data_IF_628613967069
#
_entry.id   IF_628613967069
#
_cell.length_a   1.000
_cell.length_b   1.000
_cell.length_c   1.000
_cell.angle_alpha   90.00
_cell.angle_beta   90.00
_cell.angle_gamma   90.00
#
_symmetry.space_group_name_H-M   'P 1'
#
loop_
_entity.id
_entity.type
_entity.pdbx_description
1 polymer ?
#
# COMPACT_ATOMS: atom_id res chain seq x y z
N UNK A 1 -11.20 27.55 -14.21
CA UNK A 1 -10.67 27.29 -13.12
C UNK A 1 -9.65 27.68 -12.72
N UNK A 2 -9.19 28.40 -12.09
CA UNK A 2 -7.39 28.67 -11.64
C UNK A 2 -6.89 27.44 -10.92
N UNK A 3 -5.41 27.86 -10.72
CA UNK A 3 -4.74 26.43 -10.34
C UNK A 3 -4.79 26.41 -8.64
N UNK A 4 -5.22 24.85 -8.42
CA UNK A 4 -5.19 24.83 -6.76
C UNK A 4 -3.51 25.59 -6.23
N UNK A 5 -2.62 25.26 -6.67
CA UNK A 5 -1.09 25.78 -6.37
C UNK A 5 -1.61 27.70 -6.39
N UNK A 6 -1.99 27.99 -7.18
CA UNK A 6 -2.68 29.66 -7.09
C UNK A 6 -3.39 30.39 -6.30
N UNK A 7 -4.13 29.10 -6.01
CA UNK A 7 -5.14 29.84 -4.74
C UNK A 7 -4.89 29.90 -3.32
N UNK A 8 -4.06 28.64 -3.09
CA UNK A 8 -2.92 28.29 -2.19
C UNK A 8 -2.00 29.18 -1.52
N UNK A 9 -0.74 29.95 -2.54
CA UNK A 9 0.00 30.85 -2.31
C UNK A 9 -1.03 32.15 -2.10
N UNK A 10 -2.51 32.40 -2.42
CA UNK A 10 -3.13 33.62 -2.92
C UNK A 10 -3.85 33.29 -1.28
N UNK A 11 -4.11 32.79 -0.99
CA UNK A 11 -4.95 32.32 0.69
C UNK A 11 -3.40 32.96 1.70
N UNK A 12 -2.49 32.40 1.43
CA UNK A 12 -1.76 32.31 2.48
C UNK A 12 -1.10 33.80 2.84
N UNK A 13 -1.26 34.57 1.04
CA UNK A 13 -0.79 36.08 1.52
C UNK A 13 -1.72 36.73 1.83
N UNK A 14 -2.73 36.55 1.29
CA UNK A 14 -4.13 37.06 2.30
C UNK A 14 -4.13 36.70 4.19
N UNK A 15 -3.75 35.58 4.81
CA UNK A 15 -3.56 35.73 5.71
C UNK A 15 -2.20 36.19 6.85
N UNK A 16 -1.53 35.86 6.31
CA UNK A 16 -0.45 36.68 6.30
C UNK A 16 -0.31 38.66 6.54
N UNK A 17 -0.81 39.34 5.32
CA UNK A 17 -1.30 40.36 5.24
C UNK A 17 -2.09 40.88 6.69
N UNK A 18 -3.13 39.59 6.91
CA UNK A 18 -4.49 39.90 7.75
C UNK A 18 -3.81 39.68 9.54
N UNK A 19 -2.35 39.07 9.85
CA UNK A 19 -1.84 39.20 11.10
C UNK A 19 -0.85 39.73 11.23
N UNK A 20 -0.26 40.88 9.71
CA UNK A 20 0.51 41.71 10.02
C UNK A 20 1.92 41.40 9.70
N UNK A 21 2.07 40.03 9.82
CA UNK A 21 3.56 39.28 9.00
C UNK A 21 4.21 40.55 7.88
N UNK A 22 3.15 40.45 6.48
CA UNK A 22 4.10 41.24 5.62
C UNK A 22 3.87 42.68 6.15
N UNK A 23 3.68 43.29 6.80
CA UNK A 23 3.77 44.90 6.98
C UNK A 23 4.80 44.50 7.79
N UNK A 24 6.30 44.22 7.98
CA UNK A 24 7.47 43.95 8.77
C UNK A 24 8.12 44.28 7.62
N UNK A 25 8.94 45.36 8.27
CA UNK A 25 9.95 45.81 6.85
C UNK A 25 11.26 44.48 6.65
N UNK A 26 11.10 43.83 7.49
CA UNK A 26 12.01 42.26 7.11
C UNK A 26 11.16 40.83 7.08
N UNK A 27 10.01 40.95 6.51
CA UNK A 27 9.11 40.19 6.47
C UNK A 27 9.52 38.82 5.57
N UNK A 28 10.16 38.98 4.68
CA UNK A 28 10.88 38.04 3.96
C UNK A 28 11.60 37.25 4.54
N UNK A 29 12.64 38.35 4.86
CA UNK A 29 13.68 37.76 6.22
C UNK A 29 13.48 36.78 6.94
N UNK A 30 12.06 37.16 8.06
CA UNK A 30 11.73 36.69 8.82
C UNK A 30 11.11 35.20 8.43
N UNK A 31 10.26 35.57 7.36
CA UNK A 31 9.41 34.08 6.66
C UNK A 31 10.37 33.20 6.24
N UNK A 32 11.89 33.38 5.63
CA UNK A 32 12.60 32.64 5.63
C UNK A 32 13.29 31.80 6.82
N UNK A 33 13.09 32.48 7.79
CA UNK A 33 14.19 32.26 8.79
C UNK A 33 13.66 31.76 10.13
N UNK A 34 12.00 31.64 10.42
CA UNK A 34 11.33 31.15 11.46
C UNK A 34 9.80 30.49 10.88
N UNK A 35 9.46 29.59 12.13
CA UNK A 35 8.76 28.80 11.60
C UNK A 35 7.34 29.44 12.42
N UNK A 36 7.33 30.10 13.11
CA UNK A 36 6.04 30.96 13.70
C UNK A 36 5.99 31.97 13.12
N UNK A 37 6.63 32.21 12.08
CA UNK A 37 5.82 33.26 11.52
C UNK A 37 5.02 32.80 10.20
N UNK A 38 4.76 31.12 10.06
CA UNK A 38 4.16 30.78 9.16
C UNK A 38 2.78 30.17 9.56
N UNK A 39 2.49 30.21 11.53
CA UNK A 39 1.73 30.13 12.21
C UNK A 39 0.25 31.07 12.42
N UNK A 40 -0.96 30.86 12.77
CA UNK A 40 -2.22 31.80 13.19
C UNK A 40 -2.39 30.76 14.15
N UNK A 41 -1.75 31.42 15.34
CA UNK A 41 -2.28 31.18 16.55
C UNK A 41 -3.63 30.74 17.19
N UNK A 42 -4.56 31.72 16.52
CA UNK A 42 -5.92 32.52 16.60
C UNK A 42 -6.52 30.61 15.84
N UNK A 43 -6.31 30.27 14.69
CA UNK A 43 -6.94 29.97 14.24
C UNK A 43 -6.24 28.22 14.29
N UNK A 44 -5.22 27.72 15.23
CA UNK A 44 -4.96 27.11 15.68
C UNK A 44 -5.65 26.55 16.75
N UNK A 45 -5.76 27.62 17.84
CA UNK A 45 -6.95 27.61 19.15
C UNK A 45 -7.95 27.11 18.58
N UNK A 46 -8.65 27.89 17.83
CA UNK A 46 -10.08 27.46 17.03
C UNK A 46 -10.25 26.46 16.58
N UNK A 47 -9.25 25.92 15.50
CA UNK A 47 -9.40 24.31 15.39
C UNK A 47 -9.11 22.97 16.92
N UNK A 48 -8.29 23.83 17.69
CA UNK A 48 -8.08 22.99 18.69
C UNK A 48 -9.46 22.64 19.30
N UNK A 49 -10.00 23.93 19.43
CA UNK A 49 -11.82 23.82 20.72
C UNK A 49 -12.44 23.49 19.46
N UNK A 50 -12.32 22.75 18.06
CA UNK A 50 -13.35 22.55 17.29
C UNK A 50 -13.09 20.75 17.39
N UNK A 51 -11.72 20.37 17.57
CA UNK A 51 -11.44 19.39 17.69
C UNK A 51 -12.06 18.49 19.44
N UNK A 52 -11.63 19.63 20.22
CA UNK A 52 -11.88 19.23 21.94
C UNK A 52 -13.82 19.31 22.09
N UNK A 53 -14.41 20.06 21.34
CA UNK A 53 -15.89 19.59 21.27
C UNK A 53 -16.72 18.69 20.89
N UNK A 54 -15.69 18.14 19.32
CA UNK A 54 -16.18 17.13 18.85
C UNK A 54 -15.99 15.73 19.71
N UNK A 55 -15.61 15.83 20.69
CA UNK A 55 -14.78 14.30 21.51
C UNK A 55 -15.76 14.68 22.95
N UNK A 56 -16.47 15.25 23.28
CA UNK A 56 -17.59 15.97 23.98
C UNK A 56 -19.34 15.46 24.01
N UNK A 57 -19.69 15.72 22.45
CA UNK A 57 -20.83 15.76 21.84
C UNK A 57 -21.38 13.98 21.56
N UNK A 58 -20.21 12.99 21.48
CA UNK A 58 -20.22 11.95 21.56
C UNK A 58 -20.49 10.67 22.47
N UNK A 59 -20.51 11.56 23.53
CA UNK A 59 -21.55 10.41 24.77
C UNK A 59 -22.70 10.24 24.98
N UNK A 60 -23.38 11.21 24.06
CA UNK A 60 -24.86 10.63 24.35
C UNK A 60 -26.04 10.91 22.65
N UNK A 61 -25.17 10.86 21.57
CA UNK A 61 -25.94 11.24 20.17
C UNK A 61 -26.54 10.02 19.27
N UNK A 62 -27.89 9.90 19.85
CA UNK A 62 -28.35 9.25 18.62
C UNK A 62 -28.06 9.32 17.06
N UNK A 63 -27.97 8.43 16.28
CA UNK A 63 -27.44 8.44 15.04
C UNK A 63 -28.82 9.17 13.88
N UNK A 64 -28.85 10.42 14.16
CA UNK A 64 -29.80 10.75 13.52
C UNK A 64 -29.59 12.28 12.75
N UNK A 65 -28.34 12.31 12.67
CA UNK A 65 -27.66 13.03 11.89
C UNK A 65 -26.63 13.16 10.79
N UNK A 66 -27.37 12.53 9.40
CA UNK A 66 -27.20 11.54 8.32
C UNK A 66 -27.40 12.97 7.07
N UNK A 67 -27.31 13.90 7.28
CA UNK A 67 -27.56 14.87 6.20
C UNK A 67 -26.46 16.24 6.22
N UNK A 68 -24.98 16.20 6.61
CA UNK A 68 -24.40 16.98 6.29
C UNK A 68 -23.36 16.64 5.28
N UNK A 69 -24.12 16.94 4.20
CA UNK A 69 -23.25 16.08 2.77
C UNK A 69 -22.02 17.14 2.74
N UNK A 70 -21.22 16.29 2.60
CA UNK A 70 -19.48 16.51 2.38
C UNK A 70 -19.18 17.49 1.13
N UNK A 71 -19.74 18.97 1.37
CA UNK A 71 -19.44 20.29 0.90
C UNK A 71 -18.08 19.96 1.17
N UNK A 72 -17.05 19.69 0.08
CA UNK A 72 -15.62 19.97 -0.23
C UNK A 72 -15.47 21.54 0.67
N UNK A 73 -14.52 21.47 1.67
CA UNK A 73 -13.93 22.63 2.50
C UNK A 73 -13.32 23.23 1.05
N UNK A 74 -13.80 24.18 1.14
CA UNK A 74 -13.66 25.55 0.22
C UNK A 74 -12.10 25.87 0.85
N UNK A 75 -10.89 26.32 -0.51
CA UNK A 75 -9.29 26.54 0.49
C UNK A 75 -9.24 27.81 1.36
N UNK A 76 -10.59 28.74 0.99
CA UNK A 76 -10.61 29.78 2.55
C UNK A 76 -11.01 29.53 3.51
N UNK A 77 -11.64 28.13 3.92
CA UNK A 77 -11.91 27.46 5.11
C UNK A 77 -10.88 26.53 5.80
N UNK A 78 -9.60 26.21 4.91
CA UNK A 78 -8.86 25.59 5.30
C UNK A 78 -7.88 26.48 6.45
N UNK A 79 -7.00 26.10 7.75
CA UNK A 79 -6.51 27.06 8.37
C UNK A 79 -5.34 26.99 7.64
N UNK A 80 -4.72 28.24 8.29
CA UNK A 80 -3.26 28.35 7.40
C UNK A 80 -2.27 27.42 7.80
N UNK A 81 -1.90 26.77 8.62
CA UNK A 81 -0.86 25.16 8.75
C UNK A 81 -1.43 24.13 7.97
N UNK A 82 -2.50 24.07 7.05
CA UNK A 82 -3.30 23.03 6.01
C UNK A 82 -2.53 23.39 4.92
N UNK A 83 -2.67 24.66 5.02
CA UNK A 83 -2.35 25.36 3.55
C UNK A 83 -0.83 25.35 3.24
N UNK A 84 0.20 25.29 3.84
CA UNK A 84 1.29 25.43 4.47
C UNK A 84 1.74 24.27 4.11
N UNK A 85 1.16 23.24 4.53
CA UNK A 85 1.35 21.99 4.51
C UNK A 85 1.53 21.43 3.05
N UNK A 86 0.27 21.67 2.42
CA UNK A 86 0.46 21.57 1.16
C UNK A 86 1.24 22.67 0.36
N UNK A 87 2.13 23.80 0.79
CA UNK A 87 2.92 24.22 0.42
C UNK A 87 4.34 23.32 0.49
N UNK A 88 4.62 22.86 1.31
CA UNK A 88 5.56 21.82 1.69
C UNK A 88 5.58 21.09 0.58
N UNK A 89 4.80 19.95 0.42
CA UNK A 89 4.69 19.04 -0.25
C UNK A 89 4.69 19.47 -1.65
N UNK A 90 4.13 20.53 -2.22
CA UNK A 90 4.80 21.46 -3.35
C UNK A 90 6.25 21.88 -3.56
N UNK A 91 6.60 22.63 -2.65
CA UNK A 91 8.01 22.52 -2.54
C UNK A 91 8.82 21.03 -2.67
N UNK A 92 8.64 20.82 -1.96
CA UNK A 92 9.43 18.99 -1.94
C UNK A 92 9.06 18.89 -3.39
N UNK A 93 7.88 18.48 -3.88
CA UNK A 93 7.98 17.75 -5.55
C UNK A 93 8.66 19.20 -6.41
N UNK A 94 8.50 20.04 -6.30
CA UNK A 94 9.30 21.15 -7.33
C UNK A 94 10.74 20.42 -7.25
N UNK A 95 11.13 21.18 -5.97
CA UNK A 95 12.53 21.11 -5.59
C UNK A 95 12.90 19.22 -5.80
N UNK A 96 13.10 18.45 -6.67
CA UNK A 96 13.50 17.13 -6.14
C UNK A 96 14.63 16.62 -5.91
N UNK A 97 15.63 17.67 -6.55
CA UNK A 97 17.25 17.52 -5.92
C UNK A 97 17.22 18.05 -4.25
N UNK A 98 16.72 17.10 -3.40
CA UNK A 98 16.44 17.45 -1.49
C UNK A 98 18.17 17.59 -1.05
N UNK A 99 19.14 16.86 -1.95
CA UNK A 99 20.23 17.15 -1.19
C UNK A 99 20.97 18.58 -1.77
N UNK A 100 20.23 18.92 -2.73
CA UNK A 100 20.96 20.57 -3.18
C UNK A 100 20.99 21.50 -2.06
N UNK A 101 22.45 22.34 -2.47
CA UNK A 101 22.32 23.64 -1.64
C UNK A 101 21.59 23.87 -1.50
N UNK A 102 21.45 25.25 -0.16
CA UNK A 102 20.32 26.48 -0.16
C UNK A 102 20.62 27.39 -1.12
N UNK A 103 21.63 27.90 -1.37
CA UNK A 103 21.94 29.09 -2.64
C UNK A 103 21.62 28.48 -4.00
N UNK A 104 21.28 27.36 -4.26
CA UNK A 104 20.50 26.62 -5.25
C UNK A 104 19.12 27.23 -5.14
N UNK A 105 18.55 27.27 -4.30
CA UNK A 105 17.10 26.81 -4.50
C UNK A 105 16.06 28.39 -5.44
N UNK A 106 16.61 29.51 -5.44
CA UNK A 106 15.97 30.44 -6.13
C UNK A 106 15.81 29.81 -8.03
N UNK A 107 17.21 29.21 -8.31
CA UNK A 107 17.24 28.32 -9.35
C UNK A 107 16.47 27.58 -9.67
N UNK A 108 16.91 26.21 -8.88
CA UNK A 108 15.74 25.29 -8.40
C UNK A 108 14.32 25.81 -9.34
N UNK A 109 13.82 26.19 -8.47
CA UNK A 109 12.65 27.08 -8.45
C UNK A 109 12.14 27.35 -9.55
N UNK A 110 12.89 28.34 -10.31
CA UNK A 110 12.71 28.87 -11.60
C UNK A 110 12.97 28.10 -12.54
N UNK A 111 13.39 26.99 -12.43
CA UNK A 111 13.57 25.74 -13.33
C UNK A 111 12.39 25.18 -13.04
N UNK A 112 12.02 24.95 -11.62
CA UNK A 112 10.75 23.64 -11.98
C UNK A 112 9.21 24.34 -12.25
N UNK A 113 9.21 25.87 -12.17
CA UNK A 113 8.04 26.82 -12.34
C UNK A 113 7.77 26.78 -13.63
N UNK A 114 9.15 26.71 -14.76
CA UNK A 114 9.11 27.48 -16.35
C UNK A 114 8.38 26.02 -16.90
N UNK A 115 7.09 26.59 -17.60
CA UNK A 115 6.21 25.33 -18.47
C UNK A 115 5.42 24.85 -17.42
N UNK A 116 5.13 24.86 -16.10
CA UNK A 116 4.17 24.74 -15.36
C UNK A 116 3.12 25.06 -15.64
N UNK A 117 1.84 24.43 -15.15
CA UNK A 117 0.55 25.12 -15.32
C UNK A 117 0.13 26.37 -14.22
N UNK A 118 1.26 26.54 -13.33
CA UNK A 118 1.17 27.95 -12.61
C UNK A 118 1.73 28.63 -13.58
N UNK A 119 2.93 28.92 -14.19
CA UNK A 119 3.51 29.99 -14.52
C UNK A 119 2.50 30.18 -16.69
N UNK A 120 1.59 29.40 -16.37
CA UNK A 120 0.66 29.54 -17.68
C UNK A 120 -0.41 30.63 -16.89
N UNK A 121 -0.87 29.82 -15.69
CA UNK A 121 -2.07 30.81 -15.64
C UNK A 121 -1.51 32.16 -14.61
N UNK A 122 -0.60 32.25 -14.18
CA UNK A 122 0.37 33.75 -12.96
C UNK A 122 0.57 34.30 -14.29
N UNK A 123 0.49 34.05 -15.65
CA UNK A 123 1.01 35.56 -16.56
C UNK A 123 -0.57 35.70 -17.18
N UNK A 124 -1.54 35.70 -16.40
CA UNK A 124 -2.77 36.28 -16.74
C UNK A 124 -3.32 37.15 -15.67
N UNK A 125 -2.57 36.89 -14.77
CA UNK A 125 -2.95 38.49 -13.10
C UNK A 125 -2.11 39.64 -13.27
N UNK A 126 -2.27 40.42 -12.45
CA UNK A 126 -1.47 41.55 -12.34
C UNK A 126 -0.17 41.05 -12.72
N UNK A 127 0.64 42.32 -12.86
CA UNK A 127 2.49 41.88 -13.52
C UNK A 127 3.13 42.22 -11.58
N UNK A 128 2.20 42.36 -10.51
CA UNK A 128 2.95 42.33 -9.18
C UNK A 128 2.32 41.28 -8.59
N UNK A 129 1.50 40.20 -8.91
CA UNK A 129 1.17 39.10 -8.71
C UNK A 129 1.97 37.72 -8.48
N UNK A 130 2.71 37.32 -9.61
CA UNK A 130 4.07 36.52 -10.18
C UNK A 130 5.06 36.79 -9.03
N UNK A 131 5.71 37.80 -8.83
CA UNK A 131 6.67 38.39 -7.93
C UNK A 131 6.28 37.89 -6.64
N UNK A 132 5.20 37.94 -6.09
CA UNK A 132 4.76 38.02 -4.70
C UNK A 132 4.54 36.50 -4.41
N UNK A 133 4.38 35.69 -5.33
CA UNK A 133 4.31 34.06 -5.61
C UNK A 133 5.40 33.45 -4.82
N UNK A 134 5.75 33.99 -6.44
CA UNK A 134 7.52 33.53 -5.81
C UNK A 134 8.11 33.73 -4.87
N UNK A 135 8.22 35.02 -3.82
CA UNK A 135 9.34 35.10 -2.63
C UNK A 135 8.33 34.04 -1.44
N UNK A 136 7.05 33.69 -1.88
CA UNK A 136 6.61 32.32 -1.16
C UNK A 136 6.82 31.40 -1.08
N UNK A 137 7.32 30.93 -2.33
CA UNK A 137 8.07 30.22 -2.40
C UNK A 137 9.80 29.52 -2.59
N UNK A 138 10.55 30.54 -1.98
CA UNK A 138 11.43 30.95 -1.94
C UNK A 138 11.70 30.88 -0.63
N UNK A 139 10.81 31.73 0.63
CA UNK A 139 11.05 31.73 1.73
C UNK A 139 10.78 30.82 2.54
N UNK A 140 9.82 29.77 1.61
CA UNK A 140 9.27 28.78 2.38
C UNK A 140 10.41 27.49 1.67
N UNK A 141 10.71 27.63 0.74
CA UNK A 141 11.91 26.41 0.60
C UNK A 141 13.49 26.50 1.74
N UNK A 142 13.56 28.06 1.53
CA UNK A 142 14.54 28.70 2.28
C UNK A 142 14.84 27.87 3.96
N UNK A 143 13.62 28.27 4.28
CA UNK A 143 13.22 27.63 5.60
C UNK A 143 13.31 26.51 5.95
N UNK A 144 12.57 25.36 4.86
CA UNK A 144 12.83 24.01 5.30
C UNK A 144 13.85 23.92 4.97
N UNK A 145 14.69 24.20 4.02
CA UNK A 145 16.42 23.98 3.66
C UNK A 145 16.98 24.57 5.32
N UNK A 146 17.10 25.56 5.55
CA UNK A 146 17.40 25.41 6.98
C UNK A 146 17.58 24.79 7.80
N UNK A 147 16.15 24.35 8.21
CA UNK A 147 16.27 23.65 9.27
C UNK A 147 16.16 22.24 9.14
N UNK A 148 16.65 21.90 8.29
CA UNK A 148 16.42 20.44 7.75
C UNK A 148 17.71 19.72 7.41
N UNK A 149 18.20 18.75 7.31
CA UNK A 149 19.18 17.88 6.47
C UNK A 149 18.64 17.27 5.43
N UNK A 150 19.61 17.25 4.39
CA UNK A 150 18.97 16.19 3.44
C UNK A 150 18.45 15.00 3.60
N UNK A 151 19.10 14.27 4.51
CA UNK A 151 18.18 12.86 5.13
C UNK A 151 16.84 13.09 5.59
N UNK A 152 16.45 14.14 6.28
CA UNK A 152 15.10 14.71 6.83
C UNK A 152 14.04 14.82 5.80
N UNK A 153 14.90 15.56 4.81
CA UNK A 153 13.98 16.07 3.14
C UNK A 153 13.49 14.91 3.18
N UNK A 154 14.41 13.49 2.54
CA UNK A 154 14.01 12.41 1.92
C UNK A 154 12.71 11.59 2.51
N UNK A 155 13.18 11.74 3.78
CA UNK A 155 12.30 11.38 4.60
C UNK A 155 10.47 12.11 4.78
N UNK A 156 10.46 13.60 5.15
CA UNK A 156 9.42 13.97 4.88
C UNK A 156 8.91 13.96 3.49
N UNK A 157 9.45 13.91 2.52
CA UNK A 157 8.89 13.71 0.83
C UNK A 157 8.62 12.36 0.83
N UNK A 158 9.09 11.49 1.31
CA UNK A 158 8.54 9.85 1.60
C UNK A 158 7.30 9.72 1.73
N UNK A 159 7.16 10.53 3.06
CA UNK A 159 6.02 9.96 4.02
C UNK A 159 5.01 10.75 3.39
N UNK A 160 5.08 12.06 2.61
CA UNK A 160 4.13 12.63 1.91
C UNK A 160 3.78 13.82 2.76
N UNK A 161 4.27 13.91 4.20
CA UNK A 161 3.98 14.92 4.61
C UNK A 161 4.99 16.49 4.75
N UNK A 162 4.51 17.71 5.74
CA UNK A 162 5.40 18.49 5.86
C UNK A 162 6.01 19.23 6.75
N UNK A 163 6.47 19.82 6.83
CA UNK A 163 7.97 20.49 7.87
C UNK A 163 7.62 20.15 9.17
N UNK A 164 6.17 20.96 9.67
CA UNK A 164 5.79 20.48 11.46
C UNK A 164 5.78 19.03 11.40
N UNK A 165 5.23 18.42 10.75
CA UNK A 165 5.03 16.90 11.12
C UNK A 165 5.98 15.89 10.61
N UNK A 166 7.17 16.59 10.00
CA UNK A 166 8.38 15.91 9.48
C UNK A 166 9.37 15.70 10.68
N UNK A 167 9.19 16.76 11.08
CA UNK A 167 10.42 17.10 12.61
C UNK A 167 9.67 16.46 13.55
N UNK A 168 8.03 16.59 13.54
CA UNK A 168 7.77 16.17 14.78
C UNK A 168 7.76 14.00 14.64
N UNK A 169 7.97 13.78 13.92
CA UNK A 169 8.44 12.43 13.26
C UNK A 169 9.63 12.32 13.52
N UNK A 170 10.56 12.79 12.91
CA UNK A 170 11.88 12.80 13.33
C UNK A 170 12.34 12.52 14.66
N UNK A 171 11.48 13.77 15.44
CA UNK A 171 11.91 13.60 17.16
C UNK A 171 11.58 12.09 18.05
N UNK A 172 10.60 11.73 17.20
CA UNK A 172 10.07 10.70 18.00
C UNK A 172 10.22 8.89 17.31
N UNK A 173 11.55 9.32 15.91
CA UNK A 173 11.53 8.30 15.42
C UNK A 173 12.12 6.56 15.78
N UNK A 174 12.79 6.53 16.81
CA UNK A 174 13.35 5.29 17.13
C UNK A 174 12.47 5.18 18.20
N UNK A 175 11.45 5.44 18.38
CA UNK A 175 10.48 4.92 19.50
C UNK A 175 9.13 4.57 18.15
N UNK A 176 9.02 5.37 17.31
CA UNK A 176 7.70 4.68 16.31
C UNK A 176 8.85 3.88 15.21
N UNK A 177 9.75 3.30 15.14
CA UNK A 177 10.45 2.11 14.36
C UNK A 177 9.94 0.93 15.56
N UNK A 178 10.55 0.99 16.88
CA UNK A 178 10.58 -0.08 17.45
C UNK A 178 8.97 -0.19 17.90
N UNK A 179 7.86 0.40 17.76
CA UNK A 179 5.98 0.08 18.09
C UNK A 179 5.93 -0.66 17.08
N UNK A 180 6.18 -0.04 15.87
CA UNK A 180 6.29 -0.40 14.10
C UNK A 180 6.63 -2.25 13.51
N UNK A 181 7.64 -2.24 14.20
CA UNK A 181 8.13 -3.62 14.54
C UNK A 181 7.69 -4.28 15.75
N UNK A 182 7.05 -4.14 16.79
CA UNK A 182 6.38 -4.71 17.22
C UNK A 182 5.43 -5.53 16.87
N UNK A 183 4.42 -4.70 16.15
CA UNK A 183 3.48 -4.29 15.49
C UNK A 183 3.13 -5.45 14.25
N UNK A 184 4.29 -5.21 13.56
CA UNK A 184 4.79 -6.15 11.93
C UNK A 184 5.05 -7.61 12.40
N UNK A 185 5.62 -7.99 14.10
CA UNK A 185 5.72 -9.15 14.27
C UNK A 185 4.93 -10.11 14.67
N UNK A 186 4.08 -8.64 15.66
CA UNK A 186 2.66 -9.39 16.46
C UNK A 186 1.39 -9.67 15.00
N UNK A 187 1.40 -9.07 14.41
CA UNK A 187 0.67 -9.56 13.13
C UNK A 187 1.11 -11.00 11.92
N UNK A 188 2.29 -10.73 12.10
CA UNK A 188 2.79 -11.93 11.24
C UNK A 188 2.80 -13.62 12.17
N UNK A 189 3.07 -13.20 13.76
CA UNK A 189 3.02 -14.55 14.61
C UNK A 189 1.06 -14.79 14.83
N UNK A 190 0.74 -13.74 15.15
CA UNK A 190 -0.55 -13.74 15.24
C UNK A 190 -1.08 -13.44 16.93
N UNK A 191 -0.15 -12.88 17.69
CA UNK A 191 -0.20 -12.14 18.98
C UNK A 191 -1.31 -11.19 18.35
N UNK A 192 -2.50 -11.12 19.25
CA UNK A 192 -3.50 -10.27 19.42
C UNK A 192 -3.15 -8.99 20.11
N UNK A 193 -2.71 -9.65 21.28
CA UNK A 193 -2.74 -8.97 22.96
C UNK A 193 -1.13 -7.87 22.29
N UNK A 194 -0.38 -8.42 21.94
CA UNK A 194 1.45 -7.39 21.28
C UNK A 194 0.22 -6.82 20.49
N UNK A 195 0.26 -7.13 19.26
CA UNK A 195 -0.57 -6.44 18.28
C UNK A 195 -1.05 -4.90 18.70
N UNK A 196 -2.19 -5.44 19.23
CA UNK A 196 -3.03 -4.23 20.11
C UNK A 196 -2.41 -3.42 20.66
N UNK A 197 -1.53 -3.92 21.52
CA UNK A 197 -1.18 -2.98 22.15
C UNK A 197 -0.04 -1.82 21.82
N UNK A 198 0.97 -2.49 20.66
CA UNK A 198 2.06 -2.07 20.05
C UNK A 198 0.99 -0.60 18.95
N UNK A 199 -0.02 -0.98 18.51
CA UNK A 199 -1.17 -0.34 17.66
C UNK A 199 -1.46 1.03 18.44
N UNK A 200 -1.96 0.49 19.79
CA UNK A 200 -2.31 1.60 20.51
C UNK A 200 -1.05 2.75 20.80
N UNK A 201 -0.21 2.10 20.89
CA UNK A 201 1.45 3.27 21.54
C UNK A 201 1.41 4.13 19.94
N UNK A 202 1.14 3.50 18.28
CA UNK A 202 1.36 4.08 17.77
C UNK A 202 0.06 5.11 17.51
N UNK A 203 -0.93 4.60 17.63
CA UNK A 203 -1.91 5.38 17.72
C UNK A 203 -2.37 6.63 18.88
N UNK A 204 -1.84 6.47 19.93
CA UNK A 204 -1.40 7.71 20.62
C UNK A 204 -0.30 9.04 20.32
N UNK A 205 0.47 8.64 19.59
CA UNK A 205 1.72 9.39 19.17
C UNK A 205 1.09 10.06 17.80
N UNK A 206 0.70 9.13 16.82
CA UNK A 206 0.29 9.72 15.83
C UNK A 206 -1.41 10.32 14.86
N UNK A 207 -2.11 9.75 16.16
CA UNK A 207 -3.91 10.30 15.70
C UNK A 207 -3.87 11.33 16.28
N UNK A 208 -3.07 12.22 17.40
CA UNK A 208 -3.32 13.20 17.55
C UNK A 208 -1.99 14.89 17.29
N UNK A 209 -1.44 14.01 16.20
CA UNK A 209 -0.61 14.84 14.83
C UNK A 209 -0.92 14.91 13.73
N UNK A 210 -0.76 16.14 13.36
CA UNK A 210 -1.64 16.62 11.52
C UNK A 210 -0.68 15.68 11.28
N UNK A 211 -0.72 14.77 9.47
CA UNK A 211 -2.00 15.07 9.29
C UNK A 211 -3.01 14.25 9.41
N UNK A 212 -2.75 13.47 10.48
CA UNK A 212 -3.06 11.98 10.72
C UNK A 212 -4.20 11.88 11.99
N UNK A 213 -5.10 13.22 12.41
CA UNK A 213 -5.58 13.47 13.13
C UNK A 213 -7.26 13.19 12.13
N UNK A 214 -8.38 12.44 12.88
CA UNK A 214 -9.04 12.36 11.84
C UNK A 214 -9.79 13.48 12.17
N UNK A 215 -10.62 13.63 10.85
CA UNK A 215 -11.57 14.67 10.88
C UNK A 215 -13.02 14.85 11.71
N UNK A 216 -13.85 16.16 12.17
CA UNK A 216 -14.49 16.63 13.01
C UNK A 216 -15.93 15.50 12.95
N UNK A 217 -16.30 15.31 11.63
CA UNK A 217 -17.70 14.27 11.41
C UNK A 217 -17.31 12.44 12.36
N UNK A 218 -16.22 12.66 12.04
CA UNK A 218 -15.48 11.17 12.24
C UNK A 218 -14.41 11.35 13.50
N UNK A 219 -14.49 11.87 14.67
CA UNK A 219 -13.68 12.59 15.74
C UNK A 219 -13.53 11.08 16.28
N UNK A 220 -12.13 10.95 16.91
CA UNK A 220 -11.69 9.78 17.76
C UNK A 220 -12.47 9.78 18.61
N UNK A 221 -13.14 8.33 19.31
CA UNK A 221 -14.39 8.60 20.11
C UNK A 221 -13.21 7.75 21.79
N UNK A 222 -13.68 8.44 22.74
CA UNK A 222 -12.83 8.19 23.72
C UNK A 222 -12.46 6.82 24.19
N UNK A 223 -13.28 5.91 23.92
CA UNK A 223 -13.29 4.32 24.18
C UNK A 223 -12.51 3.88 23.10
N UNK A 224 -11.64 4.86 22.12
CA UNK A 224 -10.93 3.99 20.48
C UNK A 224 -10.01 2.85 20.89
N UNK A 225 -9.17 3.05 21.89
CA UNK A 225 -8.65 1.80 21.95
C UNK A 225 -9.43 0.62 22.19
N UNK A 226 -10.13 0.34 22.64
CA UNK A 226 -10.84 -0.81 22.87
C UNK A 226 -11.98 -1.18 21.47
N UNK A 227 -12.31 -0.05 20.78
CA UNK A 227 -12.66 -0.14 19.50
C UNK A 227 -11.73 -0.54 18.77
N UNK A 228 -10.64 -0.12 18.39
CA UNK A 228 -9.03 -0.68 17.83
C UNK A 228 -9.26 -2.29 17.93
N UNK A 229 -9.17 -2.25 19.50
CA UNK A 229 -8.89 -3.91 19.57
C UNK A 229 -10.09 -4.94 18.98
N UNK A 230 -11.09 -4.90 19.07
CA UNK A 230 -12.56 -5.37 18.62
C UNK A 230 -12.38 -5.46 17.64
N UNK A 231 -11.83 -4.49 16.68
CA UNK A 231 -11.81 -4.19 14.75
C UNK A 231 -10.60 -5.09 14.54
N UNK A 232 -8.92 -4.82 15.07
CA UNK A 232 -7.97 -5.56 14.71
C UNK A 232 -8.42 -6.96 15.38
N UNK A 233 -8.84 -7.52 16.34
CA UNK A 233 -8.89 -8.87 17.12
C UNK A 233 -10.16 -9.49 16.12
N UNK A 234 -10.81 -9.25 14.83
CA UNK A 234 -11.65 -9.64 14.04
C UNK A 234 -13.03 -9.61 14.38
N UNK A 235 -13.15 -8.80 15.46
CA UNK A 235 -14.53 -8.73 15.91
C UNK A 235 -15.80 -8.74 14.70
N UNK A 236 -17.20 -8.88 15.22
CA UNK A 236 -18.01 -8.71 13.87
C UNK A 236 -18.88 -7.34 14.27
N UNK A 237 -19.36 -6.72 13.18
CA UNK A 237 -19.64 -5.72 13.62
C UNK A 237 -20.46 -4.98 14.39
N UNK A 238 -21.80 -6.07 14.56
CA UNK A 238 -22.49 -6.13 15.17
C UNK A 238 -22.22 -5.97 16.36
N UNK A 239 -21.02 -6.87 16.68
CA UNK A 239 -20.09 -6.71 18.29
C UNK A 239 -19.75 -5.28 18.52
N UNK A 240 -18.96 -4.65 17.43
CA UNK A 240 -18.46 -3.37 17.63
C UNK A 240 -19.43 -2.12 17.40
N UNK A 241 -20.84 -2.37 17.57
CA UNK A 241 -21.46 -1.20 16.92
C UNK A 241 -21.69 -0.97 15.52
N UNK A 242 -22.64 -0.45 15.27
CA UNK A 242 -22.60 0.01 13.37
C UNK A 242 -22.08 1.82 13.86
N UNK A 243 -22.81 2.17 14.77
CA UNK A 243 -22.18 3.70 14.85
C UNK A 243 -20.61 3.85 15.22
N UNK A 244 -19.66 2.78 15.00
CA UNK A 244 -18.30 3.25 15.36
C UNK A 244 -17.39 3.32 13.59
N UNK A 245 -18.75 3.03 12.97
CA UNK A 245 -18.05 2.17 11.98
C UNK A 245 -17.26 3.36 10.98
N UNK A 246 -17.73 4.70 10.96
CA UNK A 246 -17.01 5.88 10.60
C UNK A 246 -16.13 6.45 11.06
N UNK A 247 -15.84 6.13 12.33
CA UNK A 247 -14.81 6.29 13.45
C UNK A 247 -13.61 5.44 12.70
N UNK A 248 -14.37 3.86 12.68
CA UNK A 248 -13.19 2.77 11.84
C UNK A 248 -12.57 3.90 10.78
N UNK A 249 -12.99 3.95 9.86
CA UNK A 249 -13.19 4.23 8.68
C UNK A 249 -11.87 5.14 8.27
N UNK A 250 -12.37 6.05 9.08
CA UNK A 250 -11.58 7.51 9.32
C UNK A 250 -10.08 7.44 9.74
N UNK A 251 -10.53 6.88 11.31
CA UNK A 251 -9.08 6.80 12.12
C UNK A 251 -8.56 5.55 11.83
N UNK A 252 -8.79 4.29 11.75
CA UNK A 252 -8.38 3.04 11.39
C UNK A 252 -7.89 3.03 10.24
N UNK A 253 -8.41 2.69 8.69
CA UNK A 253 -8.26 2.06 8.17
C UNK A 253 -7.70 2.92 7.04
N UNK A 254 -8.04 4.74 6.91
CA UNK A 254 -7.04 5.77 6.49
C UNK A 254 -6.47 6.11 7.60
N UNK A 255 -6.59 6.89 8.36
CA UNK A 255 -5.63 7.91 9.06
C UNK A 255 -4.12 7.02 9.68
N UNK A 256 -4.47 5.90 10.84
CA UNK A 256 -3.72 5.06 11.53
C UNK A 256 -2.84 4.58 10.05
N UNK A 257 -3.57 3.74 9.20
CA UNK A 257 -2.77 3.13 8.22
C UNK A 257 -1.73 3.92 6.76
N UNK A 258 -2.17 5.04 6.96
CA UNK A 258 -1.59 5.96 6.51
C UNK A 258 -0.30 6.03 7.25
N UNK A 259 -0.42 6.73 8.82
CA UNK A 259 0.47 7.08 9.72
C UNK A 259 1.89 5.58 10.08
N UNK A 260 1.28 4.80 9.70
CA UNK A 260 1.69 3.16 9.50
C UNK A 260 3.12 3.26 8.47
N UNK A 261 2.18 3.68 7.50
CA UNK A 261 3.06 3.68 6.34
C UNK A 261 4.04 5.02 5.50
N UNK A 262 3.36 6.15 6.66
CA UNK A 262 4.33 6.99 6.62
C UNK A 262 6.07 6.76 7.66
N UNK A 263 5.86 6.63 8.70
CA UNK A 263 6.86 5.69 9.44
C UNK A 263 7.44 4.74 8.75
N UNK A 264 7.26 3.60 8.12
CA UNK A 264 7.74 2.81 7.17
C UNK A 264 8.89 3.55 6.10
N UNK A 265 7.81 4.10 5.28
CA UNK A 265 8.35 4.80 3.84
C UNK A 265 9.38 5.82 4.37
N UNK A 266 9.09 6.26 5.37
CA UNK A 266 10.47 7.17 6.10
C UNK A 266 11.56 6.44 6.72
N UNK A 267 11.32 5.01 6.82
CA UNK A 267 12.97 3.84 7.16
C UNK A 267 12.99 3.52 6.03
N UNK A 268 12.61 3.52 4.92
CA UNK A 268 13.07 2.74 3.62
C UNK A 268 13.83 4.17 3.01
N UNK A 269 13.44 5.07 2.80
CA UNK A 269 13.60 6.12 2.15
C UNK A 269 15.52 6.43 2.71
N UNK A 270 15.01 6.29 4.29
CA UNK A 270 16.73 6.49 4.98
C UNK A 270 18.01 5.34 4.91
N UNK A 271 17.29 4.00 4.15
CA UNK A 271 17.89 2.93 3.84
C UNK A 271 17.85 1.75 4.81
N UNK A 272 17.10 1.42 5.49
CA UNK A 272 16.03 0.78 6.43
C UNK A 272 16.13 -0.53 5.54
N UNK A 273 16.00 -1.70 5.83
CA UNK A 273 15.48 -3.25 5.42
C UNK A 273 15.31 -3.72 6.54
N UNK A 274 13.76 -3.95 6.03
CA UNK A 274 13.12 -5.15 7.04
C UNK A 274 14.10 -6.43 7.12
N UNK A 275 13.97 -7.27 8.68
CA UNK A 275 14.19 -8.44 8.69
C UNK A 275 13.22 -9.54 8.26
N UNK A 276 12.04 -8.81 8.57
CA UNK A 276 10.98 -9.51 8.90
C UNK A 276 9.96 -8.59 7.96
N UNK A 277 8.84 -9.48 7.81
CA UNK A 277 7.68 -9.20 6.59
C UNK A 277 7.28 -7.57 7.39
N UNK A 278 7.52 -6.66 6.42
CA UNK A 278 6.99 -5.21 7.16
C UNK A 278 5.78 -4.94 6.65
N UNK A 279 4.82 -4.24 6.92
CA UNK A 279 3.18 -3.73 6.75
C UNK A 279 2.41 -4.89 7.20
N UNK A 280 2.27 -5.57 7.87
CA UNK A 280 1.29 -6.69 8.73
C UNK A 280 0.68 -5.69 9.60
N UNK A 281 1.25 -4.87 10.23
CA UNK A 281 0.48 -4.08 11.37
C UNK A 281 -0.39 -3.56 10.36
N UNK A 282 -0.07 -2.42 9.60
CA UNK A 282 -1.02 -1.69 8.53
C UNK A 282 -2.00 -2.87 7.49
N UNK A 283 -1.63 -3.72 7.26
CA UNK A 283 -2.46 -4.82 6.69
C UNK A 283 -3.72 -5.10 7.63
N UNK A 284 -3.84 -5.61 8.83
CA UNK A 284 -4.49 -5.77 10.26
C UNK A 284 -5.28 -4.97 10.65
N UNK A 285 -4.84 -3.61 10.37
CA UNK A 285 -5.45 -2.11 10.67
C UNK A 285 -6.77 -2.18 9.41
N UNK A 286 -6.13 -2.02 8.26
CA UNK A 286 -6.78 -1.77 6.80
C UNK A 286 -8.12 -2.76 7.19
N UNK A 287 -7.51 -3.99 7.49
CA UNK A 287 -8.41 -5.00 7.13
C UNK A 287 -9.35 -5.85 8.35
N UNK A 288 -8.82 -5.32 9.10
CA UNK A 288 -9.64 -5.58 10.85
C UNK A 288 -9.83 -6.91 10.94
N UNK A 289 -8.86 -7.55 11.21
CA UNK A 289 -8.04 -9.15 11.32
C UNK A 289 -7.02 -9.32 11.92
N UNK A 290 -6.59 -10.19 12.65
CA UNK A 290 -5.27 -10.19 13.33
C UNK A 290 -4.22 -10.71 12.64
N UNK A 291 -3.76 -11.76 11.64
CA UNK A 291 -2.89 -11.86 10.69
C UNK A 291 -2.72 -11.65 9.65
N UNK A 292 -1.16 -11.17 9.34
CA UNK A 292 -1.40 -11.21 8.14
C UNK A 292 -1.59 -11.63 7.04
N UNK A 293 -1.58 -12.82 6.97
CA UNK A 293 -2.13 -13.96 5.91
C UNK A 293 -4.10 -13.88 5.91
N UNK A 294 -4.22 -13.38 6.67
CA UNK A 294 -6.16 -13.03 6.76
C UNK A 294 -6.10 -11.70 6.13
N UNK A 295 -5.00 -10.88 6.09
CA UNK A 295 -5.36 -9.18 5.41
C UNK A 295 -4.90 -9.60 3.87
N UNK A 296 -3.70 -10.41 4.07
CA UNK A 296 -3.85 -10.89 2.35
C UNK A 296 -4.89 -11.61 1.27
N UNK A 297 -5.65 -12.56 2.33
CA UNK A 297 -6.81 -12.91 1.39
C UNK A 297 -8.07 -11.75 0.97
N UNK A 298 -8.01 -11.10 2.31
CA UNK A 298 -8.65 -9.76 2.21
C UNK A 298 -8.70 -9.08 0.62
N UNK A 299 -7.40 -8.56 1.47
CA UNK A 299 -6.51 -7.78 -0.10
C UNK A 299 -6.75 -8.08 -1.76
N UNK A 300 -6.80 -9.56 -1.98
CA UNK A 300 -6.39 -10.05 -2.66
C UNK A 300 -8.01 -10.94 -3.49
N UNK A 301 -9.03 -9.80 -2.91
CA UNK A 301 -10.53 -9.93 -3.46
C UNK A 301 -11.32 -10.90 -1.93
N UNK A 302 -10.84 -11.84 -1.29
CA UNK A 302 -12.33 -12.40 -0.25
C UNK A 302 -12.70 -11.40 0.51
N UNK A 303 -14.24 -11.29 -0.02
CA UNK A 303 -15.04 -10.26 0.28
C UNK A 303 -15.50 -10.81 1.90
N UNK A 304 -14.95 -11.45 2.83
CA UNK A 304 -15.61 -12.10 3.91
C UNK A 304 -14.03 -12.04 5.14
N UNK A 305 -14.06 -11.13 6.50
CA UNK A 305 -13.36 -11.20 7.45
C UNK A 305 -13.40 -12.62 8.06
N UNK A 306 -14.19 -12.80 8.52
CA UNK A 306 -14.73 -14.41 8.66
C UNK A 306 -14.08 -15.40 8.14
N UNK A 307 -14.74 -15.35 7.10
CA UNK A 307 -13.72 -16.49 6.04
C UNK A 307 -12.19 -16.63 5.86
N UNK A 308 -11.71 -15.37 6.03
CA UNK A 308 -10.52 -15.27 6.18
C UNK A 308 -9.50 -15.64 7.40
N UNK A 309 -10.19 -15.62 8.60
CA UNK A 309 -9.75 -15.81 10.05
C UNK A 309 -10.01 -17.61 9.95
N UNK A 310 -11.15 -18.14 9.64
CA UNK A 310 -11.67 -19.42 9.72
C UNK A 310 -10.41 -20.21 8.85
N UNK A 311 -10.51 -19.37 7.66
CA UNK A 311 -9.39 -20.48 6.63
C UNK A 311 -7.47 -20.18 6.99
N UNK A 312 -7.81 -19.28 7.63
CA UNK A 312 -5.70 -19.29 8.08
C UNK A 312 -6.37 -20.36 9.56
N UNK A 313 -6.66 -20.29 10.36
CA UNK A 313 -7.28 -20.79 11.69
C UNK A 313 -6.86 -22.67 11.52
N UNK A 314 -7.77 -22.58 10.75
CA UNK A 314 -8.25 -24.10 10.51
C UNK A 314 -7.12 -25.00 9.79
N UNK A 315 -6.39 -24.33 8.97
CA UNK A 315 -5.54 -25.01 7.77
C UNK A 315 -3.96 -24.31 8.29
N UNK A 316 -3.78 -23.84 9.03
CA UNK A 316 -2.75 -23.01 9.44
C UNK A 316 -1.51 -22.79 8.70
N UNK A 317 -1.43 -22.16 7.17
CA UNK A 317 -0.63 -21.90 6.41
C UNK A 317 0.14 -20.75 6.45
N UNK A 318 1.34 -20.63 6.23
CA UNK A 318 2.62 -20.22 6.16
C UNK A 318 2.69 -19.25 4.41
N UNK A 319 2.09 -18.25 4.56
CA UNK A 319 2.65 -17.45 3.16
C UNK A 319 3.13 -16.40 3.22
N UNK A 320 3.62 -15.49 2.58
CA UNK A 320 4.01 -14.11 3.08
C UNK A 320 4.34 -13.25 1.97
N UNK A 321 3.95 -14.02 0.27
CA UNK A 321 3.77 -13.64 -0.91
C UNK A 321 2.72 -14.23 -1.71
N UNK A 322 1.56 -13.20 -2.36
CA UNK A 322 1.13 -13.20 -3.37
C UNK A 322 1.37 -14.91 -3.96
N UNK A 323 2.73 -15.06 -4.40
CA UNK A 323 3.05 -16.30 -5.12
C UNK A 323 2.47 -17.32 -3.90
N UNK A 324 3.24 -17.64 -2.98
CA UNK A 324 2.86 -18.48 -1.43
C UNK A 324 1.54 -18.53 -1.28
N UNK A 325 0.90 -17.69 -1.25
CA UNK A 325 -0.87 -17.89 -0.98
C UNK A 325 -1.65 -18.42 -2.34
N UNK A 326 -0.64 -18.22 -3.16
CA UNK A 326 -1.20 -18.96 -4.23
C UNK A 326 -1.21 -20.10 -4.68
N UNK A 327 0.20 -20.44 -4.57
CA UNK A 327 0.04 -22.17 -4.29
C UNK A 327 -0.49 -23.23 -3.27
N UNK A 328 -0.49 -22.13 -1.81
CA UNK A 328 -1.31 -22.87 -1.13
C UNK A 328 -3.23 -22.78 -1.77
N UNK A 329 -3.81 -22.13 -1.95
CA UNK A 329 -5.10 -22.38 -2.85
C UNK A 329 -4.93 -23.35 -3.52
N UNK A 330 -3.88 -23.50 -4.18
CA UNK A 330 -3.47 -24.38 -5.31
C UNK A 330 -3.45 -25.78 -4.85
N UNK A 331 -3.57 -26.20 -3.54
CA UNK A 331 -3.34 -27.57 -2.79
C UNK A 331 -4.03 -28.15 -3.14
N UNK A 332 -3.84 -29.65 -2.77
CA UNK A 332 -4.83 -30.66 -2.50
C UNK A 332 -6.14 -30.54 -1.16
N UNK A 333 -5.00 -30.01 -0.06
CA UNK A 333 -6.06 -29.96 1.08
C UNK A 333 -6.81 -28.82 0.79
N UNK A 334 -6.72 -27.83 0.27
CA UNK A 334 -7.63 -26.39 0.22
C UNK A 334 -8.45 -26.98 -0.74
N UNK A 335 -8.19 -27.64 -1.75
CA UNK A 335 -9.24 -28.27 -2.77
C UNK A 335 -10.47 -29.04 -2.14
N UNK A 336 -9.53 -30.12 -1.26
CA UNK A 336 -10.61 -30.71 -0.54
C UNK A 336 -11.47 -30.29 0.40
N UNK A 337 -11.21 -29.09 1.12
CA UNK A 337 -12.15 -28.40 2.01
C UNK A 337 -12.60 -27.63 1.27
N UNK A 338 -12.66 -26.83 0.15
CA UNK A 338 -13.70 -26.55 -0.74
C UNK A 338 -14.39 -27.17 -1.08
N UNK A 339 -14.23 -28.44 -1.41
CA UNK A 339 -15.23 -29.76 -2.58
C UNK A 339 -16.28 -29.79 -1.30
N UNK A 340 -15.65 -30.01 0.03
CA UNK A 340 -16.50 -30.41 1.34
C UNK A 340 -18.42 -29.57 0.95
N UNK A 341 -17.91 -28.13 0.50
CA UNK A 341 -19.15 -27.24 0.26
C UNK A 341 -19.32 -26.39 1.52
N UNK A 342 -18.99 -26.52 2.87
CA UNK A 342 -19.09 -26.11 4.20
C UNK A 342 -18.29 -25.49 4.38
N UNK A 343 -17.08 -25.04 3.80
CA UNK A 343 -15.84 -24.40 4.74
C UNK A 343 -15.56 -23.42 3.66
N UNK A 344 -14.76 -21.62 4.29
CA UNK A 344 -14.75 -21.91 5.78
C UNK A 344 -15.73 -22.50 6.79
N UNK A 345 -16.91 -21.73 6.62
CA UNK A 345 -18.35 -21.58 7.34
C UNK A 345 -19.25 -22.13 6.29
N UNK A 346 -20.19 -22.44 6.57
CA UNK A 346 -21.23 -22.86 5.92
C UNK A 346 -22.10 -21.82 5.61
N UNK A 347 -21.54 -20.54 5.60
CA UNK A 347 -22.06 -19.14 5.68
C UNK A 347 -21.53 -18.44 4.75
N UNK A 348 -20.15 -19.17 4.62
CA UNK A 348 -18.97 -18.19 3.89
C UNK A 348 -18.60 -18.74 2.38
N UNK A 349 -18.80 -20.19 2.48
CA UNK A 349 -18.15 -21.35 1.74
C UNK A 349 -18.60 -21.06 0.08
N UNK A 350 -19.82 -20.45 -0.13
CA UNK A 350 -20.03 -19.43 -1.92
C UNK A 350 -19.04 -18.78 -1.77
N UNK A 351 -18.79 -17.79 -0.72
CA UNK A 351 -17.63 -16.76 -1.53
C UNK A 351 -16.71 -17.01 -1.41
N UNK A 352 -16.10 -17.90 -0.43
CA UNK A 352 -14.80 -18.79 -0.72
C UNK A 352 -14.62 -19.61 -2.15
N UNK A 353 -15.54 -20.46 -2.29
CA UNK A 353 -15.62 -20.72 -3.92
C UNK A 353 -15.29 -19.92 -4.76
N UNK A 354 -15.69 -18.55 -4.83
CA UNK A 354 -15.78 -17.96 -5.73
C UNK A 354 -14.20 -17.12 -5.33
N UNK A 355 -13.76 -16.86 -4.87
CA UNK A 355 -13.07 -15.87 -4.50
C UNK A 355 -11.73 -17.16 -4.72
N UNK A 356 -11.35 -18.44 -4.53
CA UNK A 356 -10.71 -19.24 -4.76
C UNK A 356 -10.72 -19.49 -6.48
N UNK A 357 -11.89 -19.44 -7.08
CA UNK A 357 -11.75 -19.98 -8.48
C UNK A 357 -11.29 -18.73 -8.71
N UNK A 358 -11.61 -17.18 -8.94
CA UNK A 358 -11.03 -15.55 -9.50
C UNK A 358 -9.59 -15.88 -9.23
N UNK A 359 -9.02 -15.92 -7.82
CA UNK A 359 -7.42 -16.05 -7.73
C UNK A 359 -7.03 -16.62 -8.46
N UNK A 360 -7.48 -18.00 -8.49
CA UNK A 360 -6.84 -18.81 -9.54
C UNK A 360 -7.15 -18.90 -11.12
N UNK A 361 -7.84 -17.76 -11.23
CA UNK A 361 -8.40 -18.03 -13.09
C UNK A 361 -7.52 -16.64 -13.63
N UNK A 362 -7.56 -15.47 -12.78
CA UNK A 362 -7.21 -14.13 -13.68
C UNK A 362 -5.10 -14.22 -12.80
N UNK A 363 -4.56 -14.06 -14.37
CA UNK A 363 -3.18 -13.21 -14.48
C UNK A 363 -2.46 -13.80 -15.22
N UNK A 364 -1.80 -13.59 -16.02
CA UNK A 364 -0.82 -14.43 -17.18
C UNK A 364 0.76 -15.35 -16.15
N UNK A 365 -0.21 -16.32 -16.36
CA UNK A 365 0.71 -17.10 -15.75
C UNK A 365 1.98 -17.79 -16.27
N UNK A 366 3.03 -16.90 -15.58
CA UNK A 366 4.42 -17.08 -15.93
C UNK A 366 4.71 -18.02 -16.20
N UNK A 367 4.93 -18.43 -18.08
CA UNK A 367 5.75 -19.69 -18.75
C UNK A 367 6.49 -20.39 -17.45
N UNK A 368 6.82 -21.42 -16.72
CA UNK A 368 7.31 -22.22 -16.24
C UNK A 368 8.01 -22.99 -17.31
N UNK A 369 9.77 -22.81 -17.29
CA UNK A 369 10.69 -24.01 -18.35
C UNK A 369 10.97 -25.16 -17.04
N UNK A 370 10.22 -26.31 -17.68
CA UNK A 370 10.58 -27.77 -17.01
C UNK A 370 11.39 -28.58 -17.92
N UNK A 371 12.12 -29.21 -17.35
CA UNK A 371 13.33 -30.45 -17.84
C UNK A 371 12.86 -32.03 -17.27
N UNK A 372 12.80 -32.42 -18.48
CA UNK A 372 12.40 -34.50 -18.16
C UNK A 372 13.21 -34.95 -19.21
N UNK A 373 13.40 -35.99 -18.54
CA UNK A 373 13.89 -37.37 -18.87
C UNK A 373 12.78 -38.21 -19.22
N UNK A 374 12.50 -38.65 -19.94
CA UNK A 374 11.45 -39.39 -20.94
C UNK A 374 11.96 -40.69 -21.47
N UNK A 375 11.23 -41.79 -21.65
CA UNK A 375 12.06 -42.91 -22.16
C UNK A 375 10.69 -43.32 -23.54
N UNK A 376 11.29 -43.40 -24.66
CA UNK A 376 10.51 -43.70 -25.46
C UNK A 376 10.02 -45.46 -25.32
N UNK A 377 8.75 -45.80 -25.77
CA UNK A 377 8.53 -47.45 -26.08
C UNK A 377 8.48 -47.61 -27.41
N UNK A 378 9.79 -48.12 -27.43
CA UNK A 378 10.55 -48.62 -28.80
C UNK A 378 11.51 -49.70 -28.75
N UNK A 379 11.82 -50.60 -29.42
CA UNK A 379 13.32 -50.87 -29.12
C UNK A 379 14.52 -50.37 -30.33
N UNK A 380 14.34 -50.06 -31.06
CA UNK A 380 15.65 -49.65 -31.65
C UNK A 380 15.51 -47.84 -31.70
N UNK A 381 16.91 -47.46 -30.87
CA UNK A 381 17.10 -45.75 -30.46
C UNK A 381 16.97 -45.03 -31.79
N UNK A 382 16.06 -44.08 -31.85
CA UNK A 382 15.85 -42.81 -33.23
C UNK A 382 17.12 -42.46 -33.06
N UNK A 383 17.35 -41.70 -34.46
CA UNK A 383 18.67 -41.07 -34.62
C UNK A 383 19.44 -40.02 -33.66
N UNK A 384 20.01 -39.22 -33.21
CA UNK A 384 20.14 -38.11 -32.25
C UNK A 384 19.58 -36.73 -33.38
N UNK A 385 19.05 -36.01 -32.35
CA UNK A 385 18.44 -34.72 -33.10
C UNK A 385 17.39 -33.88 -32.07
N UNK A 386 16.89 -32.70 -32.75
CA UNK A 386 15.87 -32.44 -32.30
C UNK A 386 14.53 -32.79 -32.57
N UNK A 387 13.94 -32.89 -31.66
CA UNK A 387 12.22 -33.45 -32.04
C UNK A 387 11.13 -32.46 -31.21
N UNK A 388 10.07 -32.64 -31.97
CA UNK A 388 8.50 -32.31 -31.14
C UNK A 388 8.12 -33.45 -30.28
N UNK A 389 7.18 -32.73 -29.37
CA UNK A 389 6.69 -33.92 -28.49
C UNK A 389 5.10 -33.54 -28.39
N UNK A 390 4.20 -34.59 -28.76
CA UNK A 390 3.28 -34.28 -28.89
C UNK A 390 2.32 -34.99 -28.55
N UNK A 391 1.26 -34.81 -27.85
CA UNK A 391 -0.27 -35.96 -27.04
C UNK A 391 -1.12 -35.50 -27.83
N UNK A 392 -1.47 -36.75 -28.51
CA UNK A 392 -3.18 -36.96 -28.88
C UNK A 392 -4.23 -36.52 -28.20
N UNK A 393 -4.81 -35.93 -28.38
CA UNK A 393 -6.41 -35.44 -27.70
C UNK A 393 -6.92 -36.34 -28.15
N UNK A 394 -6.86 -37.57 -28.47
CA UNK A 394 -7.87 -38.51 -28.50
C UNK A 394 -7.84 -39.30 -27.33
N UNK A 395 -6.30 -40.34 -27.83
CA UNK A 395 -6.16 -41.13 -26.54
C UNK A 395 -5.44 -41.33 -25.84
N UNK A 396 -4.91 -39.95 -25.88
CA UNK A 396 -4.31 -39.26 -24.47
C UNK A 396 -2.63 -39.63 -24.26
N UNK A 397 -1.92 -40.33 -25.70
CA UNK A 397 -0.50 -40.78 -25.78
C UNK A 397 0.17 -40.12 -26.24
N UNK A 398 1.18 -39.71 -25.30
CA UNK A 398 2.67 -38.91 -25.89
C UNK A 398 3.18 -39.32 -27.06
N UNK A 399 3.98 -38.78 -27.98
CA UNK A 399 4.74 -39.39 -28.90
C UNK A 399 5.56 -38.06 -29.21
N UNK A 400 6.87 -38.68 -29.45
CA UNK A 400 8.18 -37.89 -30.03
C UNK A 400 7.47 -38.09 -31.84
N UNK A 401 7.61 -37.07 -32.48
CA UNK A 401 7.77 -36.36 -33.71
C UNK A 401 8.93 -35.81 -34.16
N UNK A 402 9.34 -35.70 -35.42
CA UNK A 402 9.85 -34.90 -36.07
C UNK A 402 9.26 -33.36 -35.94
N UNK A 403 10.10 -32.38 -36.55
CA UNK A 403 9.71 -30.77 -36.69
C UNK A 403 8.50 -30.55 -37.42
N UNK A 404 8.66 -31.49 -38.32
CA UNK A 404 7.22 -31.78 -39.69
C UNK A 404 6.27 -32.35 -39.19
N UNK A 405 5.86 -32.91 -37.59
CA UNK A 405 4.87 -33.84 -37.25
C UNK A 405 4.88 -35.19 -37.25
N UNK A 406 5.91 -36.08 -37.89
CA UNK A 406 5.91 -37.35 -38.64
C UNK A 406 6.22 -37.93 -37.29
N UNK A 407 5.43 -38.95 -36.89
CA UNK A 407 5.34 -39.35 -35.77
C UNK A 407 6.91 -40.59 -35.86
N UNK A 408 7.51 -40.58 -34.81
CA UNK A 408 8.48 -41.38 -34.31
C UNK A 408 8.15 -42.52 -33.22
N UNK A 409 8.09 -42.51 -32.26
CA UNK A 409 7.88 -43.15 -31.31
C UNK A 409 7.18 -42.41 -30.37
N UNK A 410 6.69 -43.83 -29.63
CA UNK A 410 5.39 -43.64 -28.23
C UNK A 410 6.25 -43.10 -27.46
N UNK A 411 6.48 -42.38 -26.06
CA UNK A 411 6.46 -42.39 -25.04
C UNK A 411 5.61 -43.51 -24.02
N UNK A 412 6.49 -44.14 -23.34
CA UNK A 412 5.97 -45.11 -22.22
C UNK A 412 4.99 -44.94 -21.09
N UNK A 413 4.71 -43.56 -20.68
CA UNK A 413 3.98 -43.12 -19.79
C UNK A 413 3.94 -41.47 -20.83
N UNK A 414 1.94 -41.21 -20.67
CA UNK A 414 1.75 -40.30 -21.35
C UNK A 414 2.08 -38.66 -20.45
N UNK A 415 2.09 -37.60 -20.90
CA UNK A 415 2.43 -36.26 -20.40
C UNK A 415 1.12 -35.99 -19.94
N UNK A 416 0.53 -35.43 -19.35
CA UNK A 416 -0.95 -34.85 -18.77
C UNK A 416 -1.02 -33.25 -18.28
N UNK A 417 -1.06 -32.81 -19.51
CA UNK A 417 -0.57 -31.14 -19.41
C UNK A 417 -2.16 -30.52 -18.96
N UNK A 418 -2.38 -30.13 -17.83
CA UNK A 418 -3.64 -29.20 -17.84
C UNK A 418 -3.82 -28.03 -18.72
N UNK A 419 -2.97 -27.36 -19.40
CA UNK A 419 -3.03 -25.94 -20.21
C UNK A 419 -1.93 -26.52 -21.08
N UNK A 420 -2.58 -25.86 -22.48
CA UNK A 420 -1.38 -25.40 -23.63
C UNK A 420 -0.15 -24.75 -23.46
N UNK A 421 0.83 -26.11 -23.92
CA UNK A 421 2.82 -25.62 -23.78
C UNK A 421 3.07 -26.06 -24.60
N UNK A 422 3.94 -25.53 -25.08
CA UNK A 422 5.00 -25.85 -25.85
C UNK A 422 6.62 -27.27 -25.04
N UNK A 423 6.43 -27.98 -26.42
CA UNK A 423 7.42 -28.82 -25.89
C UNK A 423 8.17 -29.28 -27.06
N UNK A 424 9.66 -29.37 -26.68
CA UNK A 424 11.06 -30.65 -27.45
C UNK A 424 11.23 -31.57 -26.69
N UNK A 425 12.13 -32.22 -27.68
CA UNK A 425 12.82 -33.16 -27.47
C UNK A 425 14.03 -33.34 -28.09
N UNK A 426 14.82 -33.60 -27.17
CA UNK A 426 16.34 -33.61 -27.94
C UNK A 426 16.95 -35.11 -27.53
N UNK A 427 17.33 -35.83 -28.33
CA UNK A 427 18.14 -37.13 -27.90
C UNK A 427 19.55 -36.59 -28.33
N UNK A 428 20.44 -37.38 -27.77
CA UNK A 428 22.16 -36.86 -27.44
C UNK A 428 22.68 -38.06 -27.85
N UNK A 429 22.25 -39.12 -28.72
CA UNK A 429 22.75 -39.76 -29.29
C UNK A 429 21.94 -41.40 -29.50
N UNK A 430 22.48 -42.37 -29.55
CA UNK A 430 21.95 -43.52 -29.65
C UNK A 430 21.03 -44.25 -28.69
N UNK A 431 20.30 -43.55 -27.72
CA UNK A 431 19.48 -43.76 -26.46
C UNK A 431 18.06 -43.33 -26.81
N UNK A 432 17.54 -43.99 -25.87
CA UNK A 432 15.58 -43.95 -25.83
C UNK A 432 14.95 -43.47 -25.10
N UNK A 433 16.45 -42.28 -24.30
CA UNK A 433 16.02 -41.25 -23.09
C UNK A 433 16.04 -39.86 -23.85
N UNK A 434 14.55 -39.48 -23.93
CA UNK A 434 14.42 -38.09 -24.92
C UNK A 434 14.84 -37.33 -23.36
N UNK A 435 15.57 -35.93 -23.96
CA UNK A 435 15.58 -34.96 -22.93
C UNK A 435 14.17 -33.91 -23.31
N UNK A 436 13.22 -33.84 -22.50
CA UNK A 436 12.69 -32.85 -23.10
C UNK A 436 12.23 -31.79 -22.40
N UNK A 437 12.26 -30.87 -22.82
CA UNK A 437 11.72 -29.56 -22.26
C UNK A 437 10.17 -28.79 -22.59
N UNK A 438 10.02 -28.55 -21.71
CA UNK A 438 8.54 -28.16 -21.40
C UNK A 438 8.59 -26.23 -21.53
N UNK A 439 7.39 -25.73 -21.87
CA UNK A 439 8.10 -23.97 -21.90
C UNK A 439 6.02 -23.66 -21.77
N UNK A 440 5.83 -23.78 -21.09
CA UNK A 440 4.22 -23.52 -20.78
C UNK A 440 3.53 -23.19 -19.36
N UNK A 441 2.47 -23.23 -18.91
CA UNK A 441 1.53 -22.74 -18.13
C UNK A 441 1.00 -24.02 -17.23
N UNK A 442 1.03 -23.49 -15.79
CA UNK A 442 0.89 -25.02 -14.56
C UNK A 442 1.47 -25.73 -14.58
N UNK A 443 1.98 -27.02 -13.86
CA UNK A 443 2.06 -28.14 -13.41
C UNK A 443 2.65 -29.29 -14.24
N UNK A 444 2.91 -29.65 -15.07
CA UNK A 444 2.93 -31.16 -16.16
C UNK A 444 3.03 -32.26 -14.77
N UNK A 445 2.21 -33.19 -14.76
CA UNK A 445 2.08 -34.66 -14.89
C UNK A 445 2.67 -35.63 -15.20
N UNK A 446 4.00 -35.54 -16.05
CA UNK A 446 4.26 -36.59 -16.65
C UNK A 446 5.56 -37.76 -15.74
N UNK A 447 5.07 -39.32 -15.64
CA UNK A 447 5.57 -40.07 -14.11
C UNK A 447 6.98 -40.51 -14.90
N UNK A 448 7.86 -40.78 -14.93
CA UNK A 448 8.95 -42.15 -15.11
C UNK A 448 8.64 -42.93 -15.49
N UNK A 449 9.23 -43.80 -16.32
CA UNK A 449 8.90 -45.34 -16.81
C UNK A 449 8.63 -46.29 -15.98
N UNK A 450 8.96 -46.05 -14.37
CA UNK A 450 8.89 -47.37 -13.29
C UNK A 450 8.09 -46.70 -11.96
N UNK A 451 7.67 -45.95 -12.39
CA UNK A 451 6.58 -45.17 -11.40
C UNK A 451 5.54 -45.31 -11.90
#
# INVERSE_FOLDING_TARGET
MKSGLIQIVAEILERLSREGVLDRADAWEYLANAREAWRSPDEEVEVAERLAAAVEYDADAGADDDDEVDEEETIDEEPLFQLVERLDATVFGLIEALDADRADLPKLLDEALKGSLWARQIAREDEDVAPLHKKVFEARADLIWKTTTAQARRGHFAMGVGLEAGLTIDAMADELAELLDRADEAALSGDIDELVDALRGLGERLLFMRPFIPDKANALPANWKAILRSWVSGEEVSKIGSQNMRAIEEAFTYRLVWALEAVRTRRMSLGWSPETVAGGAAAAVETGVPRFMMAMLIRSGLPSRRAAMVAIEDAEPVFVTPAEMRAWLESDEIMAYTDAGDWPTPDTAALWARFRTEALSGGIQKWSVERYKRLLDIEAAPPAGLYRIVTDDGDGRTWLATPDYQRVAAFKKPAVDPKPSLFSGRLLGKTRLVEALRVGRGKLRWPPADA
#
